data_IF_082078599664
#
_entry.id   IF_082078599664
#
_cell.length_a   1.000
_cell.length_b   1.000
_cell.length_c   1.000
_cell.angle_alpha   90.00
_cell.angle_beta   90.00
_cell.angle_gamma   90.00
#
_symmetry.space_group_name_H-M   'P 1'
#
loop_
_entity.id
_entity.type
_entity.pdbx_description
1 polymer ?
#
# COMPACT_ATOMS: atom_id res chain seq x y z
N UNK A 1 -34.91 -9.24 -5.42
CA UNK A 1 -34.18 -8.61 -6.49
C UNK A 1 -33.20 -7.93 -6.25
N UNK A 2 -32.56 -7.82 -5.52
CA UNK A 2 -31.19 -6.71 -5.75
C UNK A 2 -29.73 -7.53 -5.40
N UNK A 3 -29.00 -8.18 -6.21
CA UNK A 3 -27.57 -8.13 -6.72
C UNK A 3 -26.74 -6.95 -6.19
N UNK A 4 -26.24 -7.44 -4.78
CA UNK A 4 -25.29 -6.43 -4.50
C UNK A 4 -24.03 -6.98 -5.73
N UNK A 5 -23.52 -5.84 -6.14
CA UNK A 5 -22.06 -5.83 -7.35
C UNK A 5 -21.14 -6.15 -6.14
N UNK A 6 -20.98 -7.07 -6.08
CA UNK A 6 -18.96 -7.20 -5.88
C UNK A 6 -18.21 -6.48 -6.71
N UNK A 7 -17.61 -5.04 -6.14
CA UNK A 7 -17.50 -4.46 -6.85
C UNK A 7 -15.37 -4.79 -6.51
N UNK A 8 -15.47 -5.36 -7.75
CA UNK A 8 -14.04 -6.38 -7.97
C UNK A 8 -12.83 -5.42 -8.30
N UNK A 9 -11.60 -5.07 -7.60
CA UNK A 9 -10.56 -4.53 -8.14
C UNK A 9 -9.96 -4.64 -8.95
N UNK A 10 -10.01 -3.40 -10.21
CA UNK A 10 -9.70 -3.76 -11.34
C UNK A 10 -8.35 -3.26 -11.72
N UNK A 11 -7.61 -3.44 -12.63
CA UNK A 11 -6.50 -3.07 -13.00
C UNK A 11 -7.00 -1.94 -14.11
N UNK A 12 -6.81 -0.35 -14.15
CA UNK A 12 -6.68 0.23 -15.04
C UNK A 12 -5.37 1.20 -15.42
N UNK A 13 -5.73 1.67 -16.87
CA UNK A 13 -4.80 2.47 -17.40
C UNK A 13 -4.96 3.81 -17.98
N UNK A 14 -4.48 4.47 -17.43
CA UNK A 14 -5.22 6.26 -17.14
C UNK A 14 -3.83 7.03 -17.48
N UNK A 15 -3.96 8.17 -19.16
CA UNK A 15 -2.75 8.47 -19.45
C UNK A 15 -1.61 8.25 -19.13
N UNK A 16 -1.43 6.61 -19.68
CA UNK A 16 -0.14 5.30 -18.82
C UNK A 16 0.23 5.47 -17.84
N UNK A 17 -0.37 5.93 -17.04
CA UNK A 17 -0.21 5.46 -15.50
C UNK A 17 -1.21 3.85 -15.14
N UNK A 18 -0.56 3.01 -14.59
CA UNK A 18 -1.02 1.84 -14.47
C UNK A 18 -1.53 1.62 -12.90
N UNK A 19 -2.64 1.76 -12.92
CA UNK A 19 -3.52 2.24 -11.70
C UNK A 19 -4.41 0.82 -11.04
N UNK A 20 -4.37 0.70 -9.74
CA UNK A 20 -5.42 -0.30 -9.20
C UNK A 20 -6.41 -0.10 -8.08
N UNK A 21 -7.73 -0.18 -8.74
CA UNK A 21 -8.80 0.39 -8.31
C UNK A 21 -9.47 -0.69 -6.92
N UNK A 22 -9.45 -0.07 -5.81
CA UNK A 22 -9.66 -1.08 -4.82
C UNK A 22 -11.11 -0.15 -4.02
N UNK A 23 -12.19 -0.40 -4.66
CA UNK A 23 -13.58 0.39 -4.12
C UNK A 23 -13.56 -0.17 -3.00
N UNK A 24 -13.53 -1.88 -2.54
CA UNK A 24 -13.89 -2.13 -0.75
C UNK A 24 -13.47 -1.70 0.07
N UNK A 25 -11.60 -1.24 0.08
CA UNK A 25 -11.20 -0.17 0.66
C UNK A 25 -11.64 1.66 0.69
N UNK A 26 -12.15 2.17 -0.09
CA UNK A 26 -12.00 2.88 -0.94
C UNK A 26 -10.70 4.00 -1.20
N UNK A 27 -9.48 2.84 -1.86
CA UNK A 27 -8.59 3.03 -1.95
C UNK A 27 -8.15 3.15 -3.72
N UNK A 28 -7.36 3.99 -4.22
CA UNK A 28 -6.68 4.07 -5.67
C UNK A 28 -5.49 4.15 -5.51
N UNK A 29 -4.54 3.13 -5.69
CA UNK A 29 -3.17 2.33 -5.65
C UNK A 29 -2.78 3.04 -7.26
N UNK A 30 -1.42 3.88 -7.53
CA UNK A 30 -0.63 4.05 -8.56
C UNK A 30 0.66 3.07 -8.46
N UNK A 31 0.18 2.31 -9.51
CA UNK A 31 1.36 1.13 -9.47
C UNK A 31 2.60 1.02 -10.60
N UNK A 32 2.43 1.98 -11.60
CA UNK A 32 3.42 2.14 -12.54
C UNK A 32 2.93 3.24 -13.55
N UNK A 33 4.39 4.11 -13.84
CA UNK A 33 4.52 4.82 -14.44
C UNK A 33 5.44 5.65 -15.37
N UNK A 34 5.67 5.90 -16.54
CA UNK A 34 6.73 6.33 -16.86
C UNK A 34 7.47 7.44 -16.46
N UNK A 35 6.50 8.39 -16.19
CA UNK A 35 7.09 9.73 -15.45
C UNK A 35 6.09 10.60 -14.77
N UNK A 36 5.95 10.78 -13.88
CA UNK A 36 5.03 11.88 -12.97
C UNK A 36 5.09 13.07 -13.32
N UNK A 37 3.93 13.66 -13.65
CA UNK A 37 3.94 15.05 -13.58
C UNK A 37 2.55 15.57 -12.66
N UNK A 38 2.75 16.97 -12.50
CA UNK A 38 1.91 17.59 -11.31
C UNK A 38 0.51 17.72 -11.91
N UNK A 39 0.32 17.83 -13.57
CA UNK A 39 -0.55 17.53 -14.13
C UNK A 39 -1.77 16.43 -14.26
N UNK A 40 -0.85 15.08 -14.36
CA UNK A 40 -1.40 13.86 -14.33
C UNK A 40 -1.46 13.84 -13.13
N UNK A 41 -1.05 13.94 -11.65
CA UNK A 41 -1.33 13.79 -10.55
C UNK A 41 -2.09 14.42 -10.00
N UNK A 42 -3.05 15.43 -10.86
CA UNK A 42 -4.43 16.54 -10.55
C UNK A 42 -5.21 15.64 -11.41
N UNK A 43 -5.07 15.08 -12.11
CA UNK A 43 -6.26 14.12 -12.86
C UNK A 43 -6.39 13.45 -12.14
N UNK A 44 -5.16 12.65 -11.56
CA UNK A 44 -5.61 11.27 -10.73
C UNK A 44 -6.40 11.48 -9.45
N UNK A 45 -6.41 12.98 -8.78
CA UNK A 45 -7.23 13.17 -7.85
C UNK A 45 -8.35 13.24 -8.26
N UNK A 46 -8.67 14.39 -9.30
CA UNK A 46 -9.81 14.30 -9.95
C UNK A 46 -10.89 13.32 -10.08
N UNK A 47 -10.05 12.50 -10.80
CA UNK A 47 -10.59 10.95 -11.13
C UNK A 47 -11.10 10.32 -9.63
N UNK A 48 -10.21 10.12 -8.82
CA UNK A 48 -10.00 9.61 -7.86
C UNK A 48 -11.53 9.88 -6.87
N UNK A 49 -11.64 11.40 -6.92
CA UNK A 49 -12.61 12.27 -6.28
C UNK A 49 -14.14 12.08 -6.77
N UNK A 50 -14.07 11.72 -8.42
CA UNK A 50 -15.51 11.71 -9.03
C UNK A 50 -16.23 9.97 -9.20
N UNK A 51 -14.74 8.64 -8.34
CA UNK A 51 -15.22 7.88 -8.06
C UNK A 51 -15.56 7.35 -6.60
N UNK A 52 -15.41 8.54 -6.03
CA UNK A 52 -15.69 8.34 -4.74
C UNK A 52 -14.61 7.79 -3.89
N UNK A 53 -12.94 7.48 -4.35
CA UNK A 53 -12.53 6.90 -3.48
C UNK A 53 -11.41 7.74 -2.46
N UNK A 54 -11.17 7.12 -1.13
CA UNK A 54 -10.76 8.27 -0.31
C UNK A 54 -9.13 8.37 -0.07
N UNK A 55 -8.69 7.40 -0.68
CA UNK A 55 -7.29 7.70 -0.25
C UNK A 55 -6.26 7.38 -1.83
N UNK A 56 -5.01 7.73 -2.00
CA UNK A 56 -4.69 7.85 -3.21
C UNK A 56 -3.29 7.47 -2.77
N UNK A 57 -2.80 5.78 -3.12
CA UNK A 57 -1.18 5.25 -2.76
C UNK A 57 -0.60 5.34 -3.86
N UNK A 58 1.01 5.20 -4.10
CA UNK A 58 2.11 5.30 -4.56
C UNK A 58 3.46 4.47 -3.68
N UNK A 59 3.87 3.51 -4.01
CA UNK A 59 5.52 3.58 -3.24
C UNK A 59 5.88 3.75 -5.13
N UNK A 60 6.99 5.32 -4.73
CA UNK A 60 7.32 5.98 -5.83
C UNK A 60 9.14 5.97 -5.27
N UNK A 61 9.94 5.44 -6.71
CA UNK A 61 11.02 5.96 -6.51
C UNK A 61 11.86 7.18 -6.33
N UNK A 62 13.22 7.72 -5.73
CA UNK A 62 13.18 9.00 -5.01
C UNK A 62 12.99 10.08 -5.98
N UNK A 63 13.20 9.70 -7.41
CA UNK A 63 13.51 11.04 -8.14
C UNK A 63 12.02 11.51 -8.76
N UNK A 64 10.89 10.00 -8.72
CA UNK A 64 9.86 11.03 -8.66
C UNK A 64 8.97 11.39 -7.79
N UNK A 65 9.78 11.14 -5.75
CA UNK A 65 8.88 11.46 -4.61
C UNK A 65 8.41 13.70 -4.92
N UNK A 66 9.72 14.43 -5.50
CA UNK A 66 9.78 15.48 -5.66
C UNK A 66 8.13 15.76 -6.01
N UNK A 67 8.40 15.21 -7.27
CA UNK A 67 6.57 15.60 -7.70
C UNK A 67 5.23 15.15 -7.42
N UNK A 68 5.29 14.28 -6.33
CA UNK A 68 4.19 13.63 -5.01
C UNK A 68 4.19 14.89 -4.47
N UNK A 69 5.48 14.95 -3.39
CA UNK A 69 5.18 15.88 -2.30
C UNK A 69 5.09 17.17 -2.86
N UNK A 70 5.36 18.18 -3.97
CA UNK A 70 4.86 19.15 -4.52
C UNK A 70 3.43 19.26 -5.09
N UNK A 71 3.00 17.98 -5.28
CA UNK A 71 1.41 17.67 -5.39
C UNK A 71 0.09 17.86 -4.26
N UNK A 72 0.77 18.11 -3.09
CA UNK A 72 -0.07 18.08 -1.92
C UNK A 72 0.34 16.75 -1.24
N UNK A 73 1.26 15.18 -1.77
CA UNK A 73 1.17 14.30 -1.12
C UNK A 73 2.23 14.13 0.28
N UNK A 74 1.42 13.52 1.04
CA UNK A 74 2.31 13.01 2.35
C UNK A 74 3.32 11.79 1.86
N UNK A 75 4.73 11.81 2.40
CA UNK A 75 5.42 10.74 2.75
C UNK A 75 5.34 10.00 3.88
N UNK A 76 5.02 8.78 4.03
CA UNK A 76 4.07 8.09 5.10
C UNK A 76 5.17 7.39 5.93
N UNK A 77 6.81 6.51 4.92
CA UNK A 77 7.34 6.04 5.47
C UNK A 77 8.20 5.32 3.86
N UNK A 78 9.40 4.83 4.15
CA UNK A 78 10.15 4.39 3.39
C UNK A 78 10.74 2.48 3.42
N UNK A 79 10.63 1.81 2.35
CA UNK A 79 10.96 0.74 2.10
C UNK A 79 12.28 0.36 1.48
N UNK A 80 13.55 0.07 2.25
CA UNK A 80 14.99 -0.36 1.55
C UNK A 80 14.96 -1.86 0.60
N UNK A 81 15.28 -1.97 -0.31
CA UNK A 81 15.42 -3.05 -0.86
C UNK A 81 14.24 -3.05 -1.65
N UNK A 82 12.68 -2.49 -1.85
CA UNK A 82 11.93 -2.61 -2.53
C UNK A 82 11.89 -2.73 -3.82
N UNK A 83 12.71 -2.24 -4.68
CA UNK A 83 12.37 -1.87 -5.72
C UNK A 83 13.87 -2.90 -6.46
N UNK A 84 14.12 -4.01 -6.20
CA UNK A 84 14.92 -4.79 -7.10
C UNK A 84 16.25 -4.23 -6.15
N UNK A 85 16.42 -4.00 -4.46
CA UNK A 85 17.20 -3.16 -4.35
C UNK A 85 17.41 -1.77 -4.00
N UNK A 86 16.27 -0.88 -4.38
CA UNK A 86 16.25 0.57 -4.46
C UNK A 86 15.31 1.12 -3.37
N UNK A 87 15.93 1.54 -2.60
CA UNK A 87 14.25 2.17 -1.86
C UNK A 87 13.27 3.18 -2.34
N UNK A 88 11.90 2.23 -1.94
CA UNK A 88 10.45 2.98 -2.14
C UNK A 88 10.28 3.66 -1.20
N UNK A 89 9.77 4.67 -1.76
CA UNK A 89 8.94 6.07 -0.99
C UNK A 89 7.62 5.76 -1.05
N UNK A 90 6.67 5.63 0.63
CA UNK A 90 5.46 5.23 0.26
C UNK A 90 4.83 6.85 0.18
N UNK A 91 4.10 6.97 -0.47
CA UNK A 91 3.24 8.49 -0.91
C UNK A 91 1.87 8.18 -0.44
N UNK A 92 1.26 9.38 0.10
CA UNK A 92 -0.47 9.53 0.07
C UNK A 92 -0.81 10.43 -0.02
N UNK A 93 -2.20 10.91 -0.25
CA UNK A 93 -3.01 11.76 -0.48
C UNK A 93 -4.27 11.34 -0.15
N UNK A 94 -5.21 11.90 0.96
CA UNK A 94 -6.40 11.84 1.39
C UNK A 94 -7.39 12.65 0.81
N UNK A 95 -8.36 12.27 -0.26
CA UNK A 95 -9.47 13.09 -0.82
C UNK A 95 -10.35 13.90 -0.06
N UNK A 96 -10.70 13.82 1.12
CA UNK A 96 -11.42 14.26 2.43
C UNK A 96 -10.19 14.30 3.24
N UNK A 97 -10.36 15.18 3.94
CA UNK A 97 -9.26 15.46 5.10
C UNK A 97 -9.74 14.84 6.51
N UNK A 98 -11.18 14.88 6.84
CA UNK A 98 -11.74 14.26 7.85
C UNK A 98 -11.29 12.60 8.10
N UNK A 99 -10.15 12.20 7.54
CA UNK A 99 -9.85 10.97 7.42
C UNK A 99 -8.34 10.91 7.73
N UNK A 100 -7.71 12.13 7.76
CA UNK A 100 -5.94 11.92 7.77
C UNK A 100 -5.80 11.98 9.44
N UNK A 101 -6.81 12.46 10.43
CA UNK A 101 -6.85 12.66 11.70
C UNK A 101 -7.12 10.96 12.47
N UNK A 102 -5.71 10.62 12.89
CA UNK A 102 -6.53 9.53 13.61
C UNK A 102 -6.86 9.95 15.81
N UNK A 103 -8.72 9.66 15.23
CA UNK A 103 -9.03 10.25 16.45
C UNK A 103 -8.53 9.74 17.62
N UNK A 104 -7.35 8.74 17.94
CA UNK A 104 -6.86 8.38 18.84
C UNK A 104 -5.41 8.36 19.17
N UNK A 105 -4.98 9.58 18.32
CA UNK A 105 -3.57 9.57 18.86
C UNK A 105 -2.78 9.23 19.87
N UNK A 106 -3.33 9.86 21.06
CA UNK A 106 -2.58 9.10 22.18
C UNK A 106 -2.78 7.59 22.89
N UNK A 107 -3.46 6.73 22.01
CA UNK A 107 -3.83 5.48 21.81
C UNK A 107 -2.54 5.18 21.08
N UNK A 108 -2.57 5.47 19.66
CA UNK A 108 -1.63 5.29 19.16
C UNK A 108 -0.52 5.19 19.97
N UNK A 109 0.38 6.43 20.33
CA UNK A 109 1.33 6.83 21.42
C UNK A 109 1.83 6.01 22.42
N UNK A 110 0.37 5.64 23.14
CA UNK A 110 0.57 4.35 24.22
C UNK A 110 1.02 3.18 23.72
N UNK A 111 0.51 2.67 22.33
CA UNK A 111 1.03 1.60 21.62
C UNK A 111 1.87 1.04 21.49
N UNK A 112 2.78 2.42 20.55
CA UNK A 112 4.01 2.24 20.09
C UNK A 112 5.28 2.05 21.62
N UNK A 113 5.27 3.56 22.10
CA UNK A 113 5.51 3.57 23.53
C UNK A 113 5.80 1.87 24.57
N UNK A 114 4.53 1.30 24.55
CA UNK A 114 4.80 -0.33 25.18
C UNK A 114 5.44 -1.35 24.30
N UNK A 115 5.38 -1.53 22.69
CA UNK A 115 6.05 -1.97 22.40
C UNK A 115 7.27 -1.85 22.05
N UNK A 116 7.80 -0.76 22.15
CA UNK A 116 9.53 -0.03 22.32
C UNK A 116 9.95 -0.72 23.32
N UNK A 117 9.11 -0.27 24.94
CA UNK A 117 9.77 -0.61 25.95
C UNK A 117 9.53 -2.49 26.20
N UNK A 118 8.87 -3.46 25.55
CA UNK A 118 8.52 -4.58 25.61
C UNK A 118 10.44 -4.81 25.14
N UNK A 119 10.55 -6.11 25.91
CA UNK A 119 12.43 -6.23 25.64
C UNK A 119 12.07 -7.27 24.44
N UNK A 120 12.83 -6.36 23.36
CA UNK A 120 13.21 -7.71 22.23
C UNK A 120 13.67 -8.83 22.35
N UNK A 121 12.70 -9.64 22.02
CA UNK A 121 13.23 -11.26 22.34
C UNK A 121 14.33 -11.28 21.02
N UNK A 122 15.35 -10.93 21.01
CA UNK A 122 16.58 -11.36 20.27
C UNK A 122 17.14 -12.54 20.72
N UNK A 123 16.63 -13.67 19.96
CA UNK A 123 17.25 -15.34 20.93
C UNK A 123 16.49 -16.37 20.25
N UNK A 124 15.36 -16.19 19.37
CA UNK A 124 15.09 -16.92 18.55
C UNK A 124 15.89 -17.05 17.16
N UNK A 125 17.02 -18.05 17.97
CA UNK A 125 17.30 -17.74 15.97
C UNK A 125 16.44 -18.90 15.44
N UNK A 126 15.62 -18.19 14.21
CA UNK A 126 15.21 -19.33 13.03
C UNK A 126 15.86 -20.74 13.53
N UNK A 127 15.69 -21.77 14.17
CA UNK A 127 16.64 -22.96 14.37
C UNK A 127 17.08 -23.12 12.96
N UNK A 128 18.09 -23.89 12.72
CA UNK A 128 18.95 -24.18 11.73
C UNK A 128 18.20 -25.38 10.89
N UNK A 129 16.73 -25.49 10.69
CA UNK A 129 15.52 -26.42 10.15
C UNK A 129 14.68 -25.47 9.78
N UNK A 130 14.69 -24.30 9.23
CA UNK A 130 13.82 -23.71 8.47
C UNK A 130 14.65 -23.70 6.65
N UNK A 131 14.25 -24.24 6.02
CA UNK A 131 14.36 -24.59 4.48
C UNK A 131 13.63 -23.28 4.01
N UNK A 132 13.84 -21.99 3.48
CA UNK A 132 13.43 -21.25 2.59
C UNK A 132 13.55 -21.83 1.08
N UNK A 133 12.74 -22.13 0.44
CA UNK A 133 12.70 -22.33 -1.33
C UNK A 133 11.44 -22.31 -1.63
N UNK A 134 11.42 -22.12 -3.15
CA UNK A 134 10.89 -22.18 -4.11
C UNK A 134 9.91 -23.09 -4.08
N UNK A 135 8.25 -23.39 -4.05
CA UNK A 135 7.16 -24.01 -3.92
C UNK A 135 7.22 -24.43 -5.25
N UNK A 136 6.91 -25.98 -4.93
CA UNK A 136 6.73 -26.95 -6.21
C UNK A 136 6.03 -27.84 -6.12
N UNK A 137 5.51 -28.37 -6.98
CA UNK A 137 4.17 -29.23 -7.57
C UNK A 137 3.81 -30.12 -6.35
N UNK A 138 5.51 -30.83 -5.47
CA UNK A 138 4.75 -31.52 -4.16
C UNK A 138 4.01 -30.73 -2.96
N UNK A 139 4.21 -29.53 -2.83
CA UNK A 139 3.83 -28.93 -1.84
C UNK A 139 2.33 -28.35 -1.99
N UNK A 140 1.99 -28.63 -3.25
CA UNK A 140 0.32 -28.13 -3.55
C UNK A 140 -0.61 -29.37 -2.24
N UNK A 141 -0.45 -30.06 -2.39
CA UNK A 141 -1.21 -30.58 -1.00
C UNK A 141 -1.52 -30.23 0.13
N UNK A 142 -0.02 -29.62 0.76
CA UNK A 142 -0.40 -29.12 2.02
C UNK A 142 -0.47 -27.50 1.84
N UNK A 143 -0.28 -26.84 1.32
CA UNK A 143 -0.74 -25.27 0.48
C UNK A 143 -2.29 -25.32 0.44
N UNK A 144 -3.55 -26.64 -0.22
CA UNK A 144 -4.37 -26.27 -0.23
C UNK A 144 -5.43 -26.89 1.09
N UNK A 145 -4.35 -27.30 1.85
CA UNK A 145 -4.85 -27.88 3.29
C UNK A 145 -4.88 -26.42 4.02
N UNK A 146 -3.81 -25.73 4.19
CA UNK A 146 -4.23 -24.39 4.76
C UNK A 146 -5.51 -23.38 4.08
N UNK A 147 -6.35 -23.36 3.38
CA UNK A 147 -7.50 -22.57 2.74
C UNK A 147 -8.47 -23.87 2.64
N UNK A 148 -8.61 -24.54 3.47
CA UNK A 148 -9.31 -25.80 3.64
C UNK A 148 -10.23 -24.94 4.87
N UNK A 149 -10.97 -23.56 5.07
CA UNK A 149 -12.10 -23.64 6.35
C UNK A 149 -13.52 -24.31 5.63
#
# INVERSE_FOLDING_TARGET
MKRSAVKENIGSRFKQVDLYLDPMNSRLKIMDFPKMTAEVLEDIKSYAAQMNFGKILCNCRIEALGSFIQSGFTEEGHIDGFFNGDTAYCVSYFINGDREISVQEEVKDKIIAHCQASERVTGSSIQDRILIRDAEERDIPQMIGLFKE
#
